data_IF_359772574772
#
_entry.id   IF_359772574772
#
_cell.length_a   1.000
_cell.length_b   1.000
_cell.length_c   1.000
_cell.angle_alpha   90.00
_cell.angle_beta   90.00
_cell.angle_gamma   90.00
#
_symmetry.space_group_name_H-M   'P 1'
#
loop_
_entity.id
_entity.type
_entity.pdbx_description
1 polymer ?
#
# COMPACT_ATOMS: atom_id res chain seq x y z
N UNK A 1 -1.00 26.15 -20.24
CA UNK A 1 -0.62 26.05 -18.83
C UNK A 1 0.09 25.00 -18.15
N UNK A 2 -0.76 23.59 -18.71
CA UNK A 2 -0.07 22.40 -18.52
C UNK A 2 1.60 22.47 -18.90
N UNK A 3 1.59 22.41 -20.29
CA UNK A 3 2.97 22.62 -20.90
C UNK A 3 3.85 23.19 -20.15
N UNK A 4 3.75 24.19 -19.36
CA UNK A 4 4.96 24.75 -18.69
C UNK A 4 4.94 24.02 -17.50
N UNK A 5 4.04 23.35 -16.85
CA UNK A 5 4.36 22.78 -15.58
C UNK A 5 4.73 21.52 -15.87
N UNK A 6 4.08 20.46 -16.77
CA UNK A 6 4.44 19.13 -17.08
C UNK A 6 5.34 18.53 -18.06
N UNK A 7 6.07 19.48 -18.48
CA UNK A 7 6.47 20.01 -20.22
C UNK A 7 6.27 18.67 -20.50
N UNK A 8 5.13 18.34 -21.37
CA UNK A 8 4.76 17.32 -21.87
C UNK A 8 5.23 17.52 -23.36
N UNK A 9 5.31 18.25 -24.52
CA UNK A 9 6.08 17.85 -25.33
C UNK A 9 7.65 17.08 -25.62
N UNK A 10 8.37 17.71 -24.54
CA UNK A 10 9.29 17.30 -23.63
C UNK A 10 9.92 15.94 -23.19
N UNK A 11 8.41 15.07 -22.91
CA UNK A 11 8.04 13.83 -22.83
C UNK A 11 7.56 13.20 -23.80
N UNK A 12 7.30 13.95 -24.69
CA UNK A 12 6.85 12.88 -26.23
C UNK A 12 5.53 12.35 -25.93
N UNK A 13 4.54 13.20 -24.86
CA UNK A 13 3.32 12.83 -24.16
C UNK A 13 1.99 13.82 -24.66
N UNK A 14 1.29 13.65 -24.49
CA UNK A 14 -0.05 14.64 -24.09
C UNK A 14 -1.15 14.50 -23.49
N UNK A 15 -1.80 15.59 -22.98
CA UNK A 15 -2.66 15.88 -21.94
C UNK A 15 -4.17 14.97 -21.92
N UNK A 16 -4.21 14.52 -22.74
CA UNK A 16 -5.36 12.99 -22.76
C UNK A 16 -4.38 11.44 -22.94
N UNK A 17 -3.14 11.42 -23.13
CA UNK A 17 -2.65 10.05 -22.30
C UNK A 17 -2.30 10.24 -21.24
N UNK A 18 -2.05 11.19 -20.39
CA UNK A 18 -1.66 11.73 -18.97
C UNK A 18 -2.47 11.43 -18.07
N UNK A 19 -3.64 11.72 -18.81
CA UNK A 19 -5.35 11.40 -18.06
C UNK A 19 -5.72 10.06 -17.93
N UNK A 20 -5.43 9.47 -19.12
CA UNK A 20 -5.84 7.61 -19.08
C UNK A 20 -5.09 7.38 -18.63
N UNK A 21 -3.54 7.40 -18.63
CA UNK A 21 -2.34 6.52 -17.82
C UNK A 21 -2.93 6.73 -16.17
N UNK A 22 -2.99 8.10 -15.61
CA UNK A 22 -3.80 8.87 -14.26
C UNK A 22 -4.77 7.57 -13.55
N UNK A 23 -5.99 8.04 -14.67
CA UNK A 23 -6.70 6.79 -14.60
C UNK A 23 -6.64 5.31 -14.60
N UNK A 24 -5.93 5.15 -15.37
CA UNK A 24 -5.15 3.63 -15.11
C UNK A 24 -4.82 3.22 -14.22
N UNK A 25 -3.93 3.85 -13.28
CA UNK A 25 -2.86 3.85 -12.66
C UNK A 25 -3.87 4.16 -11.00
N UNK A 26 -4.95 4.81 -11.29
CA UNK A 26 -5.73 5.23 -10.22
C UNK A 26 -6.97 3.87 -9.95
N UNK A 27 -7.35 3.66 -11.06
CA UNK A 27 -8.23 1.81 -11.11
C UNK A 27 -7.37 0.62 -10.40
N UNK A 28 -5.88 0.62 -10.85
CA UNK A 28 -4.96 -0.37 -10.09
C UNK A 28 -4.80 -0.26 -8.91
N UNK A 29 -4.70 0.81 -8.32
CA UNK A 29 -4.41 1.11 -7.01
C UNK A 29 -5.41 1.49 -6.44
N UNK A 30 -7.03 1.32 -6.72
CA UNK A 30 -8.11 1.55 -5.80
C UNK A 30 -8.57 1.21 -4.59
N UNK A 31 -7.98 -0.38 -5.03
CA UNK A 31 -8.00 -1.87 -3.75
C UNK A 31 -7.26 -1.14 -2.70
N UNK A 32 -6.46 -0.63 -2.72
CA UNK A 32 -5.93 0.16 -1.25
C UNK A 32 -6.96 0.97 -0.54
N UNK A 33 -7.70 1.63 -0.74
CA UNK A 33 -8.76 2.19 0.20
C UNK A 33 -9.65 1.42 0.76
N UNK A 34 -9.64 0.14 0.52
CA UNK A 34 -10.43 -0.71 1.20
C UNK A 34 -9.70 -1.42 2.18
N UNK A 35 -7.98 -1.91 1.46
CA UNK A 35 -7.27 -3.19 1.87
C UNK A 35 -6.93 -2.10 3.55
N UNK A 36 -6.43 -1.14 2.93
CA UNK A 36 -5.54 -0.42 4.45
C UNK A 36 -6.16 -0.11 5.16
N UNK A 37 -7.56 0.45 5.05
CA UNK A 37 -8.08 1.03 6.53
C UNK A 37 -8.76 -1.05 7.17
N UNK A 38 -8.68 -1.67 6.54
CA UNK A 38 -9.30 -3.39 6.67
C UNK A 38 -7.92 -4.16 8.10
N UNK A 39 -6.85 -3.97 7.45
CA UNK A 39 -5.58 -4.04 8.03
C UNK A 39 -5.58 -2.82 9.55
N UNK A 40 -5.74 -2.03 9.30
CA UNK A 40 -5.08 -0.72 10.20
C UNK A 40 -6.41 -0.66 11.53
N UNK A 41 -7.27 -1.23 10.88
CA UNK A 41 -8.57 -1.09 12.34
C UNK A 41 -8.92 -2.32 13.10
N UNK A 42 -7.52 -3.67 12.13
CA UNK A 42 -7.26 -4.52 13.44
C UNK A 42 -6.53 -4.11 14.67
N UNK A 43 -5.64 -2.85 14.59
CA UNK A 43 -5.12 -2.25 15.71
C UNK A 43 -5.60 -1.06 16.68
N UNK A 44 -7.30 -1.27 16.50
CA UNK A 44 -8.09 -0.69 17.33
C UNK A 44 -8.20 0.94 16.70
N UNK A 45 -7.77 1.29 15.83
CA UNK A 45 -7.84 2.33 14.80
C UNK A 45 -9.29 2.74 14.05
N UNK A 46 -10.09 3.83 14.30
CA UNK A 46 -11.30 4.26 13.60
C UNK A 46 -11.12 3.78 12.23
N UNK A 47 -11.65 3.25 10.93
CA UNK A 47 -11.80 2.53 10.31
C UNK A 47 -11.96 3.58 9.21
N UNK A 48 -13.08 4.31 9.25
CA UNK A 48 -13.82 5.64 8.40
C UNK A 48 -12.40 6.24 8.65
N UNK A 49 -11.94 6.79 9.79
CA UNK A 49 -11.03 8.00 9.38
C UNK A 49 -9.77 7.50 8.81
N UNK A 50 -9.13 5.72 9.05
CA UNK A 50 -8.20 5.40 8.56
C UNK A 50 -8.31 5.47 6.80
N UNK A 51 -9.26 5.41 6.58
CA UNK A 51 -10.11 5.46 5.10
C UNK A 51 -10.00 6.73 4.53
N UNK A 52 -10.27 7.72 5.16
CA UNK A 52 -10.13 9.63 4.46
C UNK A 52 -8.59 10.32 4.65
N UNK A 53 -8.14 8.99 5.84
CA UNK A 53 -6.53 9.20 6.27
C UNK A 53 -5.94 8.98 4.71
N UNK A 54 -6.36 7.43 4.39
CA UNK A 54 -5.44 6.96 3.11
C UNK A 54 -6.10 7.30 1.64
N UNK A 55 -7.25 7.95 1.44
CA UNK A 55 -7.52 8.62 0.28
C UNK A 55 -6.78 9.88 0.13
N UNK A 56 -6.56 10.53 1.68
CA UNK A 56 -5.60 12.02 1.45
C UNK A 56 -4.12 11.91 1.20
N UNK A 57 -3.74 10.67 1.62
CA UNK A 57 -2.40 10.60 1.88
C UNK A 57 -1.55 10.30 0.69
N UNK A 58 -2.18 9.59 -0.34
CA UNK A 58 -2.32 8.73 -1.14
C UNK A 58 -2.77 10.11 -2.51
N UNK A 59 -3.61 10.96 -1.95
CA UNK A 59 -3.44 12.25 -3.04
C UNK A 59 -2.49 13.36 -2.80
N UNK A 60 -2.06 13.44 -1.50
CA UNK A 60 -0.76 14.48 -1.35
C UNK A 60 0.15 13.65 -1.89
N UNK A 61 0.54 12.62 -1.65
CA UNK A 61 1.51 11.67 -1.97
C UNK A 61 2.26 12.18 -3.95
N UNK A 62 0.60 11.83 -4.34
CA UNK A 62 0.77 11.55 -6.21
C UNK A 62 0.95 13.30 -6.36
N UNK A 63 0.28 13.95 -5.67
CA UNK A 63 0.31 15.45 -6.00
C UNK A 63 1.68 15.81 -5.94
N UNK A 64 2.26 15.66 -4.77
CA UNK A 64 3.96 16.42 -4.55
C UNK A 64 4.69 15.44 -5.60
N UNK A 65 4.59 14.21 -5.65
CA UNK A 65 5.36 13.62 -7.30
C UNK A 65 5.16 14.01 -8.51
N UNK A 66 3.90 14.21 -8.70
CA UNK A 66 3.63 15.22 -9.88
C UNK A 66 4.31 16.41 -10.26
N UNK A 67 3.97 17.31 -8.81
CA UNK A 67 4.55 18.94 -9.10
C UNK A 67 5.94 18.77 -9.04
N UNK A 68 6.88 17.93 -8.07
CA UNK A 68 7.81 18.58 -7.44
C UNK A 68 8.69 17.01 -7.98
N UNK A 69 8.88 16.14 -8.58
CA UNK A 69 9.42 15.57 -9.28
C UNK A 69 9.64 15.26 -10.90
N UNK A 70 8.04 15.63 -11.29
CA UNK A 70 7.61 15.74 -12.75
C UNK A 70 7.75 14.07 -12.93
N UNK A 71 7.25 13.22 -12.13
CA UNK A 71 7.05 12.10 -12.86
C UNK A 71 5.67 11.73 -12.69
N UNK A 72 5.26 10.78 -13.60
CA UNK A 72 3.75 10.34 -13.47
C UNK A 72 3.34 8.98 -12.67
N UNK A 73 3.94 8.88 -11.86
CA UNK A 73 3.98 8.31 -10.56
C UNK A 73 2.80 8.36 -9.76
N UNK A 74 2.07 7.47 -9.28
CA UNK A 74 1.10 7.65 -8.56
C UNK A 74 1.45 6.84 -6.86
N UNK A 75 1.32 7.25 -5.93
CA UNK A 75 1.65 7.28 -4.70
C UNK A 75 0.61 6.48 -3.64
N UNK A 76 0.58 5.39 -2.99
CA UNK A 76 -0.08 4.88 -2.12
C UNK A 76 0.44 4.05 -1.18
N UNK A 77 -0.10 3.84 0.47
CA UNK A 77 0.98 3.40 1.16
C UNK A 77 1.07 2.21 1.26
N UNK A 78 2.35 1.74 1.52
CA UNK A 78 3.02 0.43 1.57
C UNK A 78 2.27 -0.98 2.10
N UNK A 79 2.06 -1.54 1.71
CA UNK A 79 0.72 -2.44 2.46
C UNK A 79 1.82 -3.73 3.12
N UNK A 80 2.74 -3.71 2.74
CA UNK A 80 3.80 -4.47 3.45
C UNK A 80 4.34 -3.83 4.78
N UNK A 81 4.82 -2.48 5.04
CA UNK A 81 4.73 -1.84 6.09
C UNK A 81 3.20 -2.10 6.92
N UNK A 82 2.37 -1.66 6.46
CA UNK A 82 1.28 -1.14 6.96
C UNK A 82 0.65 -2.66 7.66
N UNK A 83 1.06 -3.87 7.09
CA UNK A 83 0.84 -5.22 7.59
C UNK A 83 1.69 -5.42 9.11
N UNK A 84 2.95 -5.14 8.93
CA UNK A 84 4.10 -5.05 9.85
C UNK A 84 3.66 -4.68 11.28
N UNK A 85 2.94 -3.16 11.02
CA UNK A 85 2.98 -2.20 11.58
C UNK A 85 1.21 -3.00 12.72
N UNK A 86 0.21 -3.35 12.10
CA UNK A 86 -0.90 -3.85 12.66
C UNK A 86 -0.53 -5.07 13.34
N UNK A 87 0.17 -6.38 12.75
CA UNK A 87 0.02 -7.11 13.02
C UNK A 87 1.56 -8.24 14.21
N UNK A 88 2.22 -7.38 13.24
CA UNK A 88 3.75 -7.30 14.87
C UNK A 88 3.85 -6.26 15.33
N UNK A 89 3.78 -5.22 15.33
CA UNK A 89 4.51 -3.46 16.40
C UNK A 89 2.72 -3.59 17.03
N UNK A 90 1.65 -3.42 16.92
CA UNK A 90 0.69 -3.77 17.60
C UNK A 90 -0.04 -5.13 18.15
N UNK A 91 0.07 -5.96 17.49
CA UNK A 91 -0.40 -7.41 17.87
C UNK A 91 0.35 -8.09 18.47
N UNK A 92 1.22 -8.31 18.06
CA UNK A 92 2.69 -9.04 18.38
C UNK A 92 3.08 -8.61 19.64
N UNK A 93 4.04 -7.63 19.45
CA UNK A 93 4.56 -6.84 20.42
C UNK A 93 3.59 -5.69 21.69
N UNK A 94 2.34 -5.42 21.23
CA UNK A 94 1.79 -5.42 22.26
C UNK A 94 1.90 -3.36 22.54
N UNK A 95 2.22 -2.63 21.46
CA UNK A 95 2.35 -1.18 21.81
C UNK A 95 1.17 -1.01 21.01
N UNK A 96 0.42 0.46 22.10
CA UNK A 96 -0.72 1.13 21.07
C UNK A 96 -0.32 1.60 19.96
N UNK A 97 -1.64 1.63 19.24
CA UNK A 97 -1.12 2.32 17.50
C UNK A 97 -1.02 3.77 17.55
N UNK A 98 -0.95 4.36 18.74
CA UNK A 98 -0.05 5.86 18.79
C UNK A 98 1.15 5.77 19.01
N UNK A 99 1.91 4.89 19.64
CA UNK A 99 2.98 4.44 19.89
C UNK A 99 3.98 4.35 18.35
N UNK A 100 2.89 3.40 17.99
CA UNK A 100 3.41 2.25 16.63
C UNK A 100 3.24 3.86 15.73
N UNK A 101 2.42 4.48 15.51
CA UNK A 101 2.45 6.00 14.63
C UNK A 101 3.28 6.87 14.83
N UNK A 102 4.07 6.89 16.40
CA UNK A 102 5.29 7.78 16.96
C UNK A 102 6.20 7.58 16.31
N UNK A 103 6.33 5.85 16.24
CA UNK A 103 7.55 5.53 15.60
C UNK A 103 7.55 5.46 13.75
N UNK A 104 6.43 4.95 13.34
CA UNK A 104 6.65 5.73 11.55
C UNK A 104 7.15 7.02 11.66
N UNK A 105 6.44 7.89 11.93
CA UNK A 105 6.60 9.54 12.19
C UNK A 105 8.15 9.84 11.96
N UNK A 106 8.73 8.96 13.13
CA UNK A 106 10.05 9.52 13.25
C UNK A 106 11.09 8.30 12.37
N UNK A 107 10.38 7.39 11.71
CA UNK A 107 11.31 6.74 10.49
C UNK A 107 11.12 7.64 9.49
N UNK A 108 9.81 8.31 9.21
CA UNK A 108 9.78 9.05 7.98
C UNK A 108 11.14 10.22 8.07
N UNK A 109 11.03 10.63 9.55
CA UNK A 109 11.76 12.08 9.38
C UNK A 109 13.45 11.10 9.28
N UNK A 110 13.60 10.17 9.92
CA UNK A 110 15.15 9.57 9.88
C UNK A 110 15.19 9.46 7.76
N UNK A 111 14.52 9.01 7.15
CA UNK A 111 14.48 8.65 5.87
C UNK A 111 14.49 9.70 5.00
N UNK A 112 13.70 11.01 5.42
CA UNK A 112 14.37 12.45 5.06
C UNK A 112 15.62 12.67 4.97
N UNK A 113 16.10 12.84 6.01
CA UNK A 113 17.63 13.05 6.55
C UNK A 113 18.20 12.25 5.84
N UNK A 114 18.27 10.93 5.28
CA UNK A 114 18.83 10.15 4.76
C UNK A 114 19.07 10.17 3.47
N UNK A 115 17.58 10.79 2.82
CA UNK A 115 17.63 11.12 1.46
C UNK A 115 18.25 12.69 0.79
N UNK A 116 18.47 13.26 1.93
CA UNK A 116 18.58 14.84 1.73
C UNK A 116 20.29 14.57 1.68
N UNK A 117 20.58 13.61 2.59
CA UNK A 117 22.24 13.58 2.78
C UNK A 117 23.03 12.87 2.07
N UNK A 118 22.40 11.89 1.27
CA UNK A 118 22.53 11.19 0.09
C UNK A 118 23.27 9.49 0.81
N UNK A 119 22.91 9.31 2.19
CA UNK A 119 23.62 7.96 2.57
C UNK A 119 22.36 7.16 1.90
N UNK A 120 21.19 7.31 1.93
CA UNK A 120 20.28 6.63 1.54
C UNK A 120 20.83 5.88 -0.10
N UNK A 121 21.53 6.24 -0.63
CA UNK A 121 22.02 5.97 -2.18
C UNK A 121 22.88 4.89 -1.68
N UNK A 122 24.09 5.01 -0.78
CA UNK A 122 25.46 4.43 -0.32
C UNK A 122 24.39 3.13 0.11
N UNK A 123 23.31 3.36 1.16
CA UNK A 123 22.45 1.88 1.88
C UNK A 123 21.67 0.85 0.66
N UNK A 124 21.49 1.40 0.10
CA UNK A 124 20.76 0.86 -1.36
C UNK A 124 21.57 0.34 -2.21
N UNK A 125 22.65 0.72 -2.49
CA UNK A 125 23.75 0.11 -3.38
C UNK A 125 24.94 -1.05 -2.89
N UNK A 126 24.60 -0.83 -1.42
CA UNK A 126 25.42 -1.78 -0.64
C UNK A 126 24.72 -2.91 0.05
N UNK A 127 23.63 -3.23 -1.19
CA UNK A 127 22.65 -4.22 -0.56
C UNK A 127 22.83 -5.52 -2.23
N UNK A 128 22.84 -6.66 -2.30
CA UNK A 128 22.96 -7.28 -2.93
C UNK A 128 21.82 -7.46 -3.55
N UNK A 129 21.50 -7.43 -5.34
CA UNK A 129 20.05 -7.87 -6.02
C UNK A 129 19.56 -8.87 -5.28
N UNK A 130 19.97 -9.61 -5.11
CA UNK A 130 19.25 -10.92 -4.30
C UNK A 130 18.57 -10.94 -3.08
N UNK A 131 18.37 -10.26 -2.07
CA UNK A 131 18.21 -10.07 -1.05
C UNK A 131 17.40 -8.70 -1.41
N UNK A 132 17.18 -7.47 -2.19
CA UNK A 132 16.04 -6.63 -2.94
C UNK A 132 15.11 -7.98 -3.21
N UNK A 133 15.54 -8.56 -3.70
CA UNK A 133 14.49 -9.31 -4.60
C UNK A 133 13.37 -10.16 -3.78
N UNK A 134 14.38 -10.64 -2.67
CA UNK A 134 14.13 -11.72 -1.39
C UNK A 134 12.87 -11.12 -0.56
N UNK A 135 13.27 -9.62 0.16
CA UNK A 135 12.29 -8.81 0.74
C UNK A 135 10.60 -8.37 -0.02
N UNK A 136 11.16 -8.26 -1.23
CA UNK A 136 9.79 -8.37 -1.93
C UNK A 136 8.94 -9.31 -2.21
N UNK A 137 9.76 -10.44 -2.69
CA UNK A 137 9.01 -11.98 -2.62
C UNK A 137 8.46 -12.08 -0.70
N UNK A 138 9.20 -12.15 0.25
CA UNK A 138 8.85 -12.26 1.35
C UNK A 138 7.32 -11.56 1.65
N UNK A 139 7.65 -10.18 1.08
CA UNK A 139 6.22 -9.19 1.23
C UNK A 139 5.35 -9.66 0.33
N UNK A 140 5.18 -10.44 -0.47
CA UNK A 140 4.36 -10.69 -1.34
C UNK A 140 3.60 -12.12 -0.65
N UNK A 141 4.89 -12.75 -0.19
CA UNK A 141 3.95 -14.54 0.30
C UNK A 141 3.25 -14.06 1.88
N UNK A 142 3.36 -13.03 2.52
CA UNK A 142 2.84 -12.25 3.82
C UNK A 142 1.45 -11.87 3.42
N UNK A 143 1.60 -10.82 2.28
CA UNK A 143 -0.06 -10.71 1.73
C UNK A 143 -0.65 -11.64 1.31
N UNK A 144 -0.24 -12.86 0.98
CA UNK A 144 -1.08 -13.77 0.37
C UNK A 144 -1.51 -14.46 1.80
N UNK A 145 -0.67 -15.25 2.57
CA UNK A 145 -1.18 -15.59 3.59
C UNK A 145 -2.25 -14.31 4.61
N UNK A 146 -1.77 -13.09 4.50
CA UNK A 146 -3.16 -12.17 5.18
C UNK A 146 -4.07 -12.38 4.37
N UNK A 147 -4.03 -12.33 3.05
CA UNK A 147 -5.50 -12.60 2.13
C UNK A 147 -6.23 -13.64 2.16
N UNK A 148 -5.26 -14.99 2.47
CA UNK A 148 -6.08 -15.68 2.70
C UNK A 148 -6.99 -15.83 3.83
N UNK A 149 -6.06 -15.93 5.02
CA UNK A 149 -6.78 -15.58 6.53
C UNK A 149 -7.88 -15.02 6.42
N UNK A 150 -7.65 -13.91 6.12
CA UNK A 150 -9.21 -12.48 5.93
C UNK A 150 -10.23 -13.39 5.14
N UNK A 151 -9.91 -14.09 4.08
CA UNK A 151 -10.91 -14.61 3.50
C UNK A 151 -11.60 -16.24 3.98
N UNK A 152 -10.77 -16.47 5.21
CA UNK A 152 -11.35 -17.82 5.37
C UNK A 152 -11.01 -18.79 5.40
N UNK A 153 -9.68 -18.89 4.12
CA UNK A 153 -9.64 -19.97 3.20
C UNK A 153 -8.56 -20.83 4.29
N UNK A 154 -7.62 -19.71 4.80
CA UNK A 154 -6.36 -20.13 6.35
C UNK A 154 -7.39 -19.72 7.29
N UNK A 155 -7.49 -20.82 8.17
CA UNK A 155 -7.64 -20.64 9.73
C UNK A 155 -7.10 -21.22 10.59
N UNK A 156 -6.54 -20.56 11.69
CA UNK A 156 -5.87 -20.82 12.86
C UNK A 156 -5.83 -22.14 13.40
N UNK A 157 -5.03 -23.09 13.46
CA UNK A 157 -4.84 -24.41 13.94
C UNK A 157 -4.08 -24.12 15.37
N UNK A 158 -4.15 -25.27 16.45
CA UNK A 158 -3.23 -24.96 17.37
C UNK A 158 -2.17 -26.20 17.34
N UNK A 159 -2.12 -27.16 16.26
CA UNK A 159 -1.02 -28.31 16.01
C UNK A 159 -0.17 -27.73 15.02
N UNK A 160 -0.79 -27.12 14.00
CA UNK A 160 -0.43 -26.50 12.84
C UNK A 160 -0.14 -25.26 12.59
N UNK A 161 -0.59 -24.31 13.32
CA UNK A 161 -0.27 -23.04 13.32
C UNK A 161 -1.39 -22.61 12.64
N UNK A 162 -1.20 -23.28 10.87
CA UNK A 162 -2.75 -22.68 9.92
C UNK A 162 -3.04 -24.46 9.61
N UNK A 163 -4.51 -24.05 9.20
CA UNK A 163 -5.19 -25.42 8.84
C UNK A 163 -6.53 -24.46 7.31
N UNK A 164 -6.75 -25.42 6.45
CA UNK A 164 -7.70 -25.11 5.82
C UNK A 164 -9.45 -24.63 6.40
N UNK A 165 -9.60 -23.33 5.84
CA UNK A 165 -11.31 -22.82 6.66
C UNK A 165 -12.49 -24.51 5.43
N UNK A 166 -13.34 -23.74 6.18
CA UNK A 166 -14.39 -24.12 5.79
C UNK A 166 -14.96 -23.48 4.30
N UNK A 167 -14.28 -24.18 3.20
CA UNK A 167 -14.39 -23.66 1.77
C UNK A 167 -16.21 -23.77 1.45
N UNK A 168 -17.12 -24.70 2.37
CA UNK A 168 -18.49 -24.79 2.04
C UNK A 168 -18.85 -23.48 2.42
N UNK A 169 -18.46 -22.50 3.13
CA UNK A 169 -18.65 -21.26 3.23
C UNK A 169 -18.75 -20.19 1.90
N UNK A 170 -19.78 -19.65 2.05
CA UNK A 170 -20.27 -18.51 1.07
C UNK A 170 -19.01 -17.62 0.92
N UNK A 171 -18.25 -16.67 2.04
CA UNK A 171 -17.40 -16.06 2.18
C UNK A 171 -16.27 -16.53 1.12
N UNK A 172 -15.16 -17.71 1.73
CA UNK A 172 -14.38 -18.42 1.56
C UNK A 172 -14.42 -18.94 -0.34
N UNK A 173 -15.66 -18.81 -0.92
CA UNK A 173 -16.48 -19.56 -2.33
C UNK A 173 -15.86 -18.06 -2.83
N UNK A 174 -16.76 -17.40 -2.47
CA UNK A 174 -16.13 -15.98 -3.42
C UNK A 174 -15.14 -15.45 -3.04
N UNK A 175 -14.15 -15.44 -2.30
CA UNK A 175 -13.19 -15.08 -2.20
C UNK A 175 -12.29 -16.02 -3.52
N UNK A 176 -12.10 -17.18 -3.04
CA UNK A 176 -12.05 -18.08 -4.02
C UNK A 176 -12.16 -17.63 -5.76
N UNK A 177 -13.65 -17.75 -6.00
CA UNK A 177 -14.01 -17.23 -6.92
C UNK A 177 -13.21 -15.66 -7.81
N UNK A 178 -13.58 -14.34 -6.84
CA UNK A 178 -12.92 -13.18 -6.76
C UNK A 178 -11.05 -13.49 -7.31
N UNK A 179 -10.29 -14.63 -6.87
CA UNK A 179 -8.94 -14.59 -7.06
C UNK A 179 -9.15 -15.23 -8.55
N UNK A 180 -9.68 -16.09 -8.66
CA UNK A 180 -9.92 -16.57 -10.11
C UNK A 180 -9.93 -15.61 -11.56
N UNK A 181 -11.42 -14.79 -11.25
CA UNK A 181 -11.88 -13.54 -12.22
C UNK A 181 -10.77 -12.44 -12.16
N UNK A 182 -10.21 -12.61 -11.19
CA UNK A 182 -9.11 -11.43 -11.31
C UNK A 182 -8.02 -11.99 -12.07
N UNK A 183 -6.87 -13.27 -11.54
CA UNK A 183 -6.51 -13.98 -12.52
C UNK A 183 -6.52 -14.18 -14.37
N UNK A 184 -7.54 -14.01 -14.17
CA UNK A 184 -8.22 -14.54 -15.73
C UNK A 184 -8.18 -13.20 -16.65
N UNK A 185 -8.86 -11.97 -15.99
CA UNK A 185 -8.89 -10.37 -15.92
C UNK A 185 -7.04 -9.78 -17.03
N UNK A 186 -6.63 -10.28 -15.69
CA UNK A 186 -5.22 -10.22 -15.70
C UNK A 186 -4.80 -10.56 -16.64
N UNK A 187 -4.76 -11.89 -17.11
CA UNK A 187 -3.91 -13.00 -18.38
C UNK A 187 -4.48 -12.66 -19.40
N UNK A 188 -5.99 -11.46 -19.29
CA UNK A 188 -6.45 -11.33 -20.49
C UNK A 188 -6.14 -9.28 -20.98
N UNK A 189 -5.15 -9.20 -19.90
CA UNK A 189 -4.84 -8.03 -20.05
C UNK A 189 -5.79 -6.79 -19.74
N UNK A 190 -6.81 -6.95 -19.27
CA UNK A 190 -7.70 -5.90 -18.77
C UNK A 190 -7.19 -5.07 -17.99
N UNK A 191 -7.48 -4.16 -18.38
CA UNK A 191 -7.18 -2.58 -17.67
C UNK A 191 -7.87 -2.65 -16.62
N UNK A 192 -7.75 -2.78 -15.23
CA UNK A 192 -8.23 -2.42 -14.05
C UNK A 192 -8.86 -3.61 -13.33
N UNK A 193 -8.36 -4.85 -14.23
CA UNK A 193 -8.84 -5.87 -13.78
C UNK A 193 -9.17 -6.64 -12.14
N UNK A 194 -8.21 -6.24 -11.36
CA UNK A 194 -8.40 -6.13 -9.91
C UNK A 194 -9.34 -5.29 -9.51
N UNK A 195 -10.26 -4.39 -9.76
CA UNK A 195 -10.69 -3.55 -9.15
C UNK A 195 -12.54 -4.02 -9.83
N UNK A 196 -12.09 -4.42 -11.05
CA UNK A 196 -13.15 -5.28 -11.67
C UNK A 196 -13.94 -6.42 -11.19
N UNK A 197 -12.49 -7.30 -10.64
CA UNK A 197 -13.15 -8.65 -10.24
C UNK A 197 -13.45 -7.76 -8.05
N UNK A 198 -13.01 -7.34 -7.91
CA UNK A 198 -13.70 -6.67 -6.38
C UNK A 198 -14.58 -6.19 -6.61
N UNK A 199 -15.28 -5.34 -7.88
CA UNK A 199 -16.53 -5.03 -8.07
C UNK A 199 -17.80 -6.14 -8.27
N UNK A 200 -16.90 -6.77 -9.19
CA UNK A 200 -18.43 -8.47 -9.24
C UNK A 200 -18.39 -8.95 -8.08
N UNK A 201 -17.43 -9.45 -7.34
CA UNK A 201 -17.22 -9.94 -6.16
C UNK A 201 -18.51 -9.08 -5.13
N UNK A 202 -18.55 -7.67 -4.80
CA UNK A 202 -19.25 -6.77 -4.12
C UNK A 202 -20.49 -6.99 -4.55
N UNK A 203 -20.70 -7.22 -5.50
CA UNK A 203 -22.29 -7.10 -6.11
C UNK A 203 -22.52 -8.44 -6.05
N UNK A 204 -21.90 -9.69 -6.28
CA UNK A 204 -22.48 -11.37 -5.97
C UNK A 204 -22.91 -11.48 -4.22
N UNK A 205 -21.83 -10.77 -3.43
CA UNK A 205 -22.13 -10.95 -2.25
C UNK A 205 -23.40 -10.08 -1.55
N UNK A 206 -23.37 -8.82 -2.24
CA UNK A 206 -24.73 -8.08 -1.75
C UNK A 206 -26.46 -8.80 -2.40
N UNK A 207 -26.29 -9.90 -3.69
CA UNK A 207 -27.27 -10.23 -4.34
C UNK A 207 -27.41 -12.06 -3.43
N UNK A 208 -26.18 -11.92 -2.52
CA UNK A 208 -26.35 -13.56 -1.77
C UNK A 208 -26.71 -13.08 -0.31
N UNK A 209 -27.24 -11.71 -0.47
CA UNK A 209 -27.41 -11.63 1.04
C UNK A 209 -26.48 -11.10 1.78
N UNK A 210 -25.05 -11.27 1.55
CA UNK A 210 -23.86 -11.52 2.57
C UNK A 210 -23.13 -10.64 3.01
N UNK A 211 -23.47 -9.41 2.42
CA UNK A 211 -23.05 -7.44 2.52
C UNK A 211 -24.25 -7.01 2.44
N UNK A 212 -24.59 -6.04 3.06
CA UNK A 212 -25.23 -5.22 2.94
C UNK A 212 -24.60 -4.38 1.75
N UNK A 213 -26.07 -3.18 1.49
CA UNK A 213 -25.87 -2.36 0.59
C UNK A 213 -26.25 -0.93 0.93
N UNK A 214 -25.23 -0.31 1.01
CA UNK A 214 -25.40 0.88 2.42
C UNK A 214 -25.48 2.20 1.12
N UNK A 215 -25.53 1.84 -0.02
CA UNK A 215 -25.61 3.16 -1.08
C UNK A 215 -24.27 3.75 -1.85
N UNK A 216 -24.84 4.38 -2.76
CA UNK A 216 -23.63 4.51 -3.90
C UNK A 216 -22.47 5.84 -3.25
N UNK A 217 -23.56 6.92 -2.60
CA UNK A 217 -22.75 8.23 -2.29
C UNK A 217 -23.08 8.00 -0.59
N UNK A 218 -22.35 8.60 0.18
CA UNK A 218 -22.41 9.28 1.31
C UNK A 218 -21.36 10.35 1.91
N UNK A 219 -21.44 10.86 2.65
CA UNK A 219 -20.47 12.15 2.98
C UNK A 219 -18.98 11.49 3.59
N UNK A 220 -18.51 12.28 3.50
CA UNK A 220 -16.80 11.46 3.92
C UNK A 220 -17.00 11.31 5.10
N UNK A 221 -16.80 10.75 5.98
CA UNK A 221 -16.28 10.07 7.45
C UNK A 221 -15.46 11.52 8.01
N UNK A 222 -15.18 11.21 9.45
CA UNK A 222 -14.51 12.34 9.93
C UNK A 222 -13.22 11.58 10.36
N UNK A 223 -12.24 12.89 9.95
CA UNK A 223 -10.13 12.40 10.31
C UNK A 223 -9.70 12.38 11.46
N UNK A 224 -10.88 12.79 12.86
CA UNK A 224 -10.73 13.43 13.58
C UNK A 224 -10.58 12.33 14.93
N UNK A 225 -10.90 10.80 14.68
CA UNK A 225 -10.37 9.97 15.58
C UNK A 225 -8.91 9.37 15.41
N UNK A 226 -8.34 9.53 14.20
CA UNK A 226 -7.06 9.09 14.23
C UNK A 226 -6.04 10.80 13.25
N UNK A 227 -6.43 11.65 13.30
CA UNK A 227 -5.78 12.72 13.20
C UNK A 227 -4.83 13.48 13.87
N UNK A 228 -3.79 13.53 14.17
CA UNK A 228 -2.45 13.83 14.92
C UNK A 228 -2.59 13.34 16.13
N UNK A 229 -3.05 11.99 16.25
CA UNK A 229 -3.18 10.78 17.45
C UNK A 229 -1.64 10.37 17.46
N UNK A 230 -0.75 10.57 16.85
CA UNK A 230 0.50 10.03 17.11
C UNK A 230 1.44 10.16 18.66
N UNK A 231 1.78 9.29 19.23
CA UNK A 231 2.51 9.46 20.42
C UNK A 231 3.66 9.25 20.41
N UNK A 232 4.65 10.50 20.08
CA UNK A 232 5.74 10.32 19.80
C UNK A 232 7.08 10.47 20.87
N UNK A 233 6.30 11.13 22.45
CA UNK A 233 7.25 10.92 23.23
C UNK A 233 7.14 9.76 23.71
N UNK A 234 5.58 8.63 23.80
CA UNK A 234 5.55 7.22 24.25
C UNK A 234 6.53 6.70 23.31
N UNK A 235 6.46 6.74 22.28
CA UNK A 235 7.37 5.66 20.96
C UNK A 235 9.27 6.41 21.16
N UNK A 236 9.51 7.12 21.69
CA UNK A 236 10.89 7.28 22.16
C UNK A 236 10.98 6.66 23.47
N UNK A 237 10.36 6.30 24.58
CA UNK A 237 10.56 5.93 26.08
C UNK A 237 10.16 4.08 26.07
N UNK A 238 9.38 3.67 25.37
CA UNK A 238 9.21 2.40 25.36
C UNK A 238 10.25 1.32 24.61
N UNK A 239 11.03 1.98 24.56
CA UNK A 239 12.28 1.22 23.71
C UNK A 239 12.00 0.46 22.36
N UNK A 240 10.92 1.08 21.78
CA UNK A 240 10.01 1.16 20.08
C UNK A 240 11.33 1.16 19.32
N UNK A 241 12.95 1.83 19.82
CA UNK A 241 13.64 1.68 19.03
C UNK A 241 14.01 1.11 17.91
N UNK A 242 14.20 -0.30 18.24
CA UNK A 242 14.42 -1.47 17.02
C UNK A 242 13.32 -1.57 15.90
N UNK A 243 11.81 -0.85 16.18
CA UNK A 243 10.74 -0.91 15.31
C UNK A 243 10.90 0.04 14.48
N UNK A 244 11.80 1.39 15.01
CA UNK A 244 11.76 2.72 14.12
C UNK A 244 12.94 2.26 13.20
N UNK A 245 14.01 1.37 13.55
CA UNK A 245 15.26 0.81 12.71
C UNK A 245 14.51 -0.15 11.62
N UNK A 246 13.62 -0.77 11.44
CA UNK A 246 13.12 -1.77 10.99
C UNK A 246 12.05 -0.75 10.06
N UNK A 247 11.46 -0.12 10.46
CA UNK A 247 10.69 0.87 9.49
C UNK A 247 11.27 1.68 8.63
N UNK A 248 12.42 2.14 8.95
CA UNK A 248 13.50 3.13 7.82
C UNK A 248 14.22 2.00 7.38
N UNK A 249 14.72 1.09 7.30
CA UNK A 249 15.44 -0.17 6.35
C UNK A 249 14.46 -0.75 5.24
N UNK A 250 13.06 -0.98 5.91
CA UNK A 250 11.89 -1.73 5.03
C UNK A 250 11.50 -0.60 4.16
N UNK A 251 11.45 0.71 4.60
CA UNK A 251 11.33 1.81 3.63
C UNK A 251 11.91 2.29 2.61
N UNK A 252 13.03 2.54 3.20
CA UNK A 252 14.53 2.78 1.96
C UNK A 252 14.23 1.27 0.88
N UNK A 253 14.38 0.80 1.12
CA UNK A 253 14.53 -0.94 0.25
C UNK A 253 12.98 -0.69 -0.32
N UNK A 254 12.04 -0.85 -0.10
CA UNK A 254 10.79 -0.69 -0.58
C UNK A 254 10.15 0.58 -1.63
N UNK A 255 10.31 1.36 -0.73
CA UNK A 255 10.67 2.88 -1.38
C UNK A 255 11.57 2.92 -3.09
N UNK A 256 12.71 2.44 -2.75
CA UNK A 256 13.87 2.10 -3.88
C UNK A 256 13.32 1.40 -4.91
N UNK A 257 13.32 0.42 -4.64
CA UNK A 257 12.91 -0.62 -5.39
C UNK A 257 11.42 -0.58 -5.91
N UNK A 258 10.34 -0.39 -5.79
CA UNK A 258 9.31 0.47 -6.16
C UNK A 258 9.46 1.20 -7.42
N UNK A 259 9.82 2.60 -6.63
CA UNK A 259 10.26 3.83 -7.78
C UNK A 259 10.92 3.09 -9.06
N UNK A 260 12.21 2.60 -8.66
CA UNK A 260 13.25 2.08 -9.36
C UNK A 260 12.10 1.09 -10.57
N UNK A 261 11.21 0.27 -10.12
CA UNK A 261 10.70 -0.95 -11.09
C UNK A 261 10.06 -0.07 -11.93
N UNK A 262 9.24 0.84 -11.32
CA UNK A 262 8.47 1.48 -12.36
C UNK A 262 8.69 2.14 -13.06
N UNK A 263 9.78 3.00 -12.85
CA UNK A 263 10.68 4.13 -13.61
C UNK A 263 11.48 3.33 -14.46
N UNK A 264 11.55 2.32 -14.56
CA UNK A 264 12.04 1.60 -15.18
C UNK A 264 11.37 0.95 -16.77
N UNK A 265 10.24 0.42 -16.10
CA UNK A 265 9.05 -0.19 -16.97
C UNK A 265 8.70 0.73 -17.73
N UNK A 266 8.11 2.20 -16.73
CA UNK A 266 7.92 2.92 -17.70
C UNK A 266 8.35 3.83 -18.39
N UNK A 267 9.76 3.52 -19.15
CA UNK A 267 10.60 3.75 -19.58
C UNK A 267 11.19 5.39 -18.92
N UNK A 268 11.14 6.29 -17.72
CA UNK A 268 11.50 7.43 -17.32
C UNK A 268 12.85 7.12 -16.94
N UNK A 269 13.70 6.48 -16.72
CA UNK A 269 15.35 6.43 -16.60
C UNK A 269 15.76 5.90 -17.95
N UNK A 270 16.87 6.49 -18.40
CA UNK A 270 17.49 6.43 -19.16
C UNK A 270 18.62 5.98 -19.39
N UNK A 271 19.08 4.65 -20.32
CA UNK A 271 20.40 4.59 -19.85
C UNK A 271 21.33 5.31 -20.23
N UNK A 272 22.25 5.76 -19.14
CA UNK A 272 23.62 6.73 -19.23
C UNK A 272 23.28 8.37 -18.90
N UNK A 273 22.12 8.56 -18.44
CA UNK A 273 21.53 9.71 -17.96
C UNK A 273 21.47 9.71 -16.43
N UNK A 274 22.55 10.56 -15.67
CA UNK A 274 21.84 10.82 -14.04
C UNK A 274 20.77 10.32 -13.77
N UNK A 275 20.15 9.59 -13.13
CA UNK A 275 19.49 8.98 -12.68
C UNK A 275 18.17 10.16 -11.52
N UNK A 276 17.78 10.92 -11.85
CA UNK A 276 16.98 11.55 -10.82
C UNK A 276 16.44 11.82 -9.78
N UNK A 277 16.87 10.46 -9.36
CA UNK A 277 16.75 9.96 -7.76
C UNK A 277 17.36 10.15 -6.91
#
# INVERSE_FOLDING_TARGET
MLEKLFKLQEHGTTARTEIIAGVTTFLTMSYIIFVNPDILSTTGMDRNAVFVATCLAAALGSIIMALVANWPIGMAPGMGLNAFFAFTVVGAMGFSWQQALGAVFISGIIFLILTVTGIRRWLVEGIPHSLRSSIAAGIGMFLALIGLKSAGVVVGNQATLVGLGDLTKAGPLLAIAGFFIIAVLDALKVRGAILIGILIITVASIALGISQFGGVFSAPPSLAPTFLQLDVMGALHTGILHVILVFVLVEVFDATGTLIGVAKRGGLIEPGKPNRL
#
